data_IF_215662088940
#
_entry.id   IF_215662088940
#
_cell.length_a   1.000
_cell.length_b   1.000
_cell.length_c   1.000
_cell.angle_alpha   90.00
_cell.angle_beta   90.00
_cell.angle_gamma   90.00
#
_symmetry.space_group_name_H-M   'P 1'
#
loop_
_entity.id
_entity.type
_entity.pdbx_description
1 polymer ?
#
# COMPACT_ATOMS: atom_id res chain seq x y z
N UNK A 1 -24.77 -3.54 12.49
CA UNK A 1 -24.00 -2.33 12.79
C UNK A 1 -23.27 -1.87 11.26
N UNK A 2 -23.98 -1.14 10.71
CA UNK A 2 -23.17 -0.81 9.80
C UNK A 2 -22.16 0.21 10.17
N UNK A 3 -20.70 -0.21 9.85
CA UNK A 3 -19.50 0.29 10.24
C UNK A 3 -19.29 1.40 9.35
N UNK A 4 -19.37 2.89 9.92
CA UNK A 4 -19.76 4.25 8.89
C UNK A 4 -18.71 3.65 7.81
N UNK A 5 -19.02 4.21 6.62
CA UNK A 5 -18.50 3.82 5.55
C UNK A 5 -16.82 4.44 4.97
N UNK A 6 -16.93 5.81 5.75
CA UNK A 6 -16.01 6.88 6.03
C UNK A 6 -14.88 6.31 6.92
N UNK A 7 -14.87 5.20 8.18
CA UNK A 7 -14.31 5.07 8.83
C UNK A 7 -12.76 4.39 8.50
N UNK A 8 -13.01 3.65 7.12
CA UNK A 8 -12.19 2.63 6.64
C UNK A 8 -11.89 3.37 4.86
N UNK A 9 -12.22 4.58 5.08
CA UNK A 9 -11.44 4.78 3.71
C UNK A 9 -10.59 6.53 4.19
N UNK A 10 -8.95 5.93 4.02
CA UNK A 10 -7.92 6.62 4.42
C UNK A 10 -7.59 7.36 3.40
N UNK A 11 -6.72 8.57 3.33
CA UNK A 11 -5.48 9.24 2.55
C UNK A 11 -4.39 8.65 3.30
N UNK A 12 -3.65 7.91 2.51
CA UNK A 12 -2.36 7.14 2.65
C UNK A 12 -1.79 8.14 1.57
N UNK A 13 -0.43 8.66 1.82
CA UNK A 13 0.22 9.36 0.85
C UNK A 13 -0.45 9.81 0.21
N UNK A 14 -0.34 9.78 -1.41
CA UNK A 14 -0.86 10.69 -2.58
C UNK A 14 -1.97 9.55 -3.10
N UNK A 15 -2.38 8.26 -2.09
CA UNK A 15 -3.41 7.20 -2.47
C UNK A 15 -4.55 7.52 -1.73
N UNK A 16 -5.66 6.86 -2.13
CA UNK A 16 -6.88 6.79 -1.04
C UNK A 16 -6.98 4.90 -1.02
N UNK A 17 -7.08 4.70 0.58
CA UNK A 17 -7.03 3.19 0.66
C UNK A 17 -8.18 3.38 1.27
N UNK A 18 -8.57 1.91 1.34
CA UNK A 18 -10.17 1.77 1.11
C UNK A 18 -9.51 0.14 2.25
N UNK A 19 -10.09 -0.38 3.35
CA UNK A 19 -10.44 -1.26 4.28
C UNK A 19 -11.07 -1.99 3.73
N UNK A 20 -11.54 -3.32 3.11
CA UNK A 20 -12.09 -3.96 2.66
C UNK A 20 -12.86 -5.26 3.75
N UNK A 21 -11.55 -5.54 4.17
CA UNK A 21 -11.28 -6.31 5.50
C UNK A 21 -10.28 -5.74 6.59
N UNK A 22 -10.79 -5.90 7.51
CA UNK A 22 -9.97 -5.78 8.39
C UNK A 22 -9.38 -7.00 9.12
N UNK A 23 -7.68 -6.98 9.49
CA UNK A 23 -7.17 -7.93 10.32
C UNK A 23 -8.21 -8.16 11.56
N UNK A 24 -9.04 -7.29 12.25
CA UNK A 24 -10.04 -7.52 13.36
C UNK A 24 -11.50 -8.60 12.91
N UNK A 25 -11.84 -8.68 11.95
CA UNK A 25 -12.27 -8.95 11.26
C UNK A 25 -12.99 -10.87 11.31
N UNK A 26 -11.58 -11.39 11.03
CA UNK A 26 -11.87 -12.58 11.30
C UNK A 26 -10.75 -13.40 12.60
N UNK A 27 -10.22 -14.20 12.61
CA UNK A 27 -9.62 -15.37 13.32
C UNK A 27 -7.87 -14.77 13.22
N UNK A 28 -7.74 -14.65 11.32
CA UNK A 28 -6.33 -15.04 11.51
C UNK A 28 -5.56 -13.85 10.66
N UNK A 29 -6.07 -12.96 11.40
CA UNK A 29 -5.80 -11.37 11.20
C UNK A 29 -5.19 -10.76 9.74
N UNK A 30 -6.60 -11.20 8.71
CA UNK A 30 -6.50 -11.30 7.14
C UNK A 30 -6.59 -9.50 6.70
N UNK A 31 -6.58 -9.35 6.31
CA UNK A 31 -6.58 -7.78 5.88
C UNK A 31 -6.86 -7.41 4.02
N UNK A 32 -7.74 -6.62 3.92
CA UNK A 32 -7.59 -6.71 2.07
C UNK A 32 -7.51 -5.32 2.05
N UNK A 33 -6.81 -4.48 1.79
CA UNK A 33 -6.97 -2.60 1.21
C UNK A 33 -7.28 -2.56 -0.01
N UNK A 34 -7.78 -1.83 -0.31
CA UNK A 34 -8.25 -1.54 -1.91
C UNK A 34 -6.88 -0.37 -1.94
N UNK A 35 -6.45 -0.08 -2.86
CA UNK A 35 -5.76 1.31 -3.29
C UNK A 35 -6.05 1.60 -4.74
N UNK A 36 -6.25 2.90 -4.96
CA UNK A 36 -6.69 3.89 -5.61
C UNK A 36 -5.15 4.85 -5.67
N UNK A 37 -4.76 4.64 -7.01
CA UNK A 37 -3.19 5.37 -6.60
C UNK A 37 -3.22 5.88 -8.27
N UNK A 38 -2.71 7.12 -7.88
CA UNK A 38 -2.18 8.13 -9.18
C UNK A 38 -1.13 7.53 -9.92
N UNK A 39 -0.86 7.92 -11.77
CA UNK A 39 0.07 7.67 -12.40
C UNK A 39 1.62 8.02 -11.55
N UNK A 40 2.33 7.10 -11.69
CA UNK A 40 3.81 7.79 -11.06
C UNK A 40 3.55 7.56 -10.03
N UNK A 41 3.11 6.78 -9.06
CA UNK A 41 2.87 6.52 -7.64
C UNK A 41 3.76 5.23 -7.59
N UNK A 42 5.14 5.24 -6.94
CA UNK A 42 5.56 4.14 -6.34
C UNK A 42 6.09 4.79 -4.78
N UNK A 43 5.86 3.68 -3.83
CA UNK A 43 6.19 3.46 -2.54
C UNK A 43 7.79 3.13 -2.47
N UNK A 44 8.53 3.88 -1.31
CA UNK A 44 9.78 3.25 -1.19
C UNK A 44 9.75 1.44 -1.40
N UNK A 45 10.96 0.90 -1.42
CA UNK A 45 11.30 0.14 -1.44
C UNK A 45 11.57 -1.06 -0.16
N UNK A 46 10.81 -1.85 0.00
CA UNK A 46 10.40 -2.29 1.63
C UNK A 46 10.37 -3.34 1.77
N UNK A 47 10.62 -4.23 3.05
CA UNK A 47 9.94 -5.51 2.91
C UNK A 47 9.38 -5.57 4.54
N UNK A 48 8.57 -6.63 4.84
CA UNK A 48 7.62 -7.16 5.80
C UNK A 48 8.06 -8.78 6.66
N UNK A 49 8.72 -8.27 7.32
CA UNK A 49 9.48 -9.20 7.92
C UNK A 49 8.40 -10.73 8.70
N UNK A 50 7.41 -10.25 8.76
CA UNK A 50 6.47 -10.75 9.67
C UNK A 50 5.49 -11.54 8.48
N UNK A 51 5.43 -10.97 7.82
CA UNK A 51 3.70 -11.41 6.78
C UNK A 51 4.07 -11.43 5.00
N UNK A 52 3.86 -11.82 4.58
CA UNK A 52 3.33 -12.06 2.98
C UNK A 52 2.44 -11.10 2.78
N UNK A 53 2.87 -10.35 1.07
CA UNK A 53 1.79 -9.48 0.54
C UNK A 53 1.31 -10.12 -0.90
N UNK A 54 0.14 -10.35 -0.70
CA UNK A 54 -0.43 -10.52 -1.90
C UNK A 54 -0.75 -8.84 -3.28
N UNK A 55 -0.35 -8.72 -3.97
CA UNK A 55 -0.61 -7.87 -5.18
C UNK A 55 -1.59 -8.35 -6.08
N UNK A 56 -2.93 -7.86 -6.10
CA UNK A 56 -3.54 -8.06 -7.07
C UNK A 56 -4.77 -6.74 -7.63
N UNK A 57 -3.73 -6.79 -9.23
CA UNK A 57 -3.85 -5.26 -9.83
C UNK A 57 -5.63 -5.47 -10.04
N UNK A 58 -6.39 -4.96 -10.08
CA UNK A 58 -7.93 -4.52 -10.15
C UNK A 58 -8.11 -4.06 -11.80
N UNK A 59 -7.28 -1.96 -11.76
CA UNK A 59 -7.64 -1.72 -12.79
C UNK A 59 -6.02 -1.31 -13.02
N UNK A 60 -5.21 -0.68 -14.28
CA UNK A 60 -4.27 -0.73 -15.10
C UNK A 60 -3.01 -1.11 -14.71
N UNK A 61 -2.04 -0.35 -15.50
CA UNK A 61 -0.59 -1.27 -15.39
C UNK A 61 -0.07 -0.80 -14.35
N UNK A 62 0.77 -1.60 -13.68
CA UNK A 62 2.25 -1.72 -12.43
C UNK A 62 3.08 -2.35 -12.69
N UNK A 63 4.38 -1.77 -12.61
CA UNK A 63 5.49 -2.32 -12.46
C UNK A 63 6.01 -2.61 -11.48
N UNK A 64 6.03 -3.73 -11.28
CA UNK A 64 6.46 -4.46 -9.86
C UNK A 64 7.90 -4.93 -9.38
N UNK A 65 8.85 -4.47 -8.62
CA UNK A 65 9.80 -5.31 -8.52
C UNK A 65 9.54 -6.04 -6.77
N UNK A 66 10.29 -7.10 -7.16
CA UNK A 66 10.47 -8.26 -6.11
C UNK A 66 11.43 -8.69 -6.19
N UNK A 67 12.57 -8.21 -5.34
CA UNK A 67 14.33 -8.74 -5.27
C UNK A 67 14.44 -8.07 -6.06
N UNK A 68 15.16 -8.74 -7.67
CA UNK A 68 15.97 -8.14 -8.47
C UNK A 68 15.31 -8.22 -9.60
N UNK A 69 14.03 -8.77 -9.51
CA UNK A 69 13.15 -8.46 -10.81
C UNK A 69 11.80 -8.05 -11.06
N UNK A 70 11.97 -7.01 -12.11
CA UNK A 70 10.74 -6.85 -12.41
C UNK A 70 9.61 -7.18 -12.75
N UNK A 71 8.27 -6.73 -13.08
CA UNK A 71 7.01 -7.67 -13.55
C UNK A 71 6.09 -6.40 -13.94
N UNK A 72 5.33 -6.83 -14.75
CA UNK A 72 4.60 -5.62 -15.47
C UNK A 72 3.28 -6.38 -15.43
N UNK A 73 2.06 -5.65 -14.68
CA UNK A 73 1.04 -6.73 -13.70
C UNK A 73 -0.32 -5.65 -14.37
N UNK A 74 -1.42 -6.36 -15.22
CA UNK A 74 -2.18 -5.49 -15.42
C UNK A 74 -2.90 -6.36 -14.89
N UNK A 75 -4.57 -5.44 -15.24
CA UNK A 75 -6.05 -5.67 -14.38
C UNK A 75 -6.15 -7.35 -14.45
N UNK A 76 -6.39 -8.10 -13.39
CA UNK A 76 -7.03 -9.45 -13.35
C UNK A 76 -5.62 -10.12 -12.60
N UNK A 77 -4.00 -9.52 -12.93
CA UNK A 77 -2.99 -10.53 -12.47
C UNK A 77 -2.31 -10.47 -11.01
N UNK A 78 -2.34 -11.47 -10.09
CA UNK A 78 -1.45 -11.14 -9.14
C UNK A 78 -0.10 -11.64 -8.83
N UNK A 79 0.34 -10.96 -7.99
CA UNK A 79 2.16 -11.00 -7.77
C UNK A 79 1.82 -11.43 -6.09
N UNK A 80 2.50 -12.59 -5.93
CA UNK A 80 3.03 -13.00 -4.05
C UNK A 80 4.16 -12.12 -3.71
N UNK A 81 4.69 -11.17 -3.42
CA UNK A 81 5.64 -10.80 -2.35
C UNK A 81 5.90 -11.49 -1.04
N UNK A 82 6.96 -12.57 -0.83
CA UNK A 82 7.17 -13.36 0.16
C UNK A 82 7.74 -12.67 1.30
N UNK A 83 7.27 -12.70 2.77
CA UNK A 83 7.72 -11.76 3.84
C UNK A 83 9.45 -11.96 3.91
N UNK A 84 9.73 -11.07 3.82
CA UNK A 84 11.36 -10.63 4.50
C UNK A 84 11.79 -10.82 2.65
N UNK A 85 11.20 -10.45 1.84
CA UNK A 85 11.38 -10.17 0.14
C UNK A 85 11.14 -8.80 0.07
N UNK A 86 12.49 -7.95 -0.28
CA UNK A 86 12.07 -6.64 -0.82
C UNK A 86 11.76 -6.12 -2.01
N UNK A 87 10.32 -5.52 -2.12
CA UNK A 87 9.61 -4.80 -2.96
C UNK A 87 9.25 -3.91 -2.94
N UNK A 88 8.19 -3.28 -4.35
CA UNK A 88 7.97 -2.17 -4.63
C UNK A 88 7.20 -2.14 -5.62
N UNK A 89 6.21 -1.09 -6.05
CA UNK A 89 5.68 -1.11 -7.67
C UNK A 89 5.32 0.59 -8.20
N UNK A 90 5.22 0.89 -9.38
CA UNK A 90 4.72 1.93 -9.48
C UNK A 90 3.91 1.97 -10.94
N UNK A 91 3.17 2.83 -10.69
CA UNK A 91 1.79 2.82 -11.70
C UNK A 91 2.50 3.23 -12.91
N UNK A 92 1.88 3.00 -14.12
CA UNK A 92 2.62 2.91 -15.26
C UNK A 92 1.30 3.87 -16.59
N UNK A 93 0.03 3.64 -16.18
CA UNK A 93 -1.29 3.71 -16.29
C UNK A 93 -1.30 5.22 -15.99
N UNK A 94 -1.63 6.24 -16.96
CA UNK A 94 -1.75 7.65 -17.03
C UNK A 94 -3.15 7.85 -16.44
N UNK A 95 -4.11 7.33 -15.83
CA UNK A 95 -5.60 7.64 -15.57
C UNK A 95 -5.23 6.64 -14.00
N UNK A 96 -4.31 6.68 -13.40
CA UNK A 96 -3.88 5.71 -12.45
C UNK A 96 -3.87 4.36 -12.19
N UNK A 97 -4.17 3.87 -11.44
CA UNK A 97 -4.62 2.42 -11.30
C UNK A 97 -4.98 1.69 -9.93
N UNK A 98 -6.06 0.86 -9.86
CA UNK A 98 -6.26 -0.11 -8.76
C UNK A 98 -6.14 -1.13 -8.16
N UNK A 99 -5.64 -1.94 -6.88
CA UNK A 99 -5.04 -2.79 -6.64
C UNK A 99 -5.25 -3.32 -5.14
N UNK A 100 -5.54 -4.59 -5.07
CA UNK A 100 -5.77 -4.77 -3.68
C UNK A 100 -4.82 -5.35 -3.15
N UNK A 101 -4.00 -4.97 -1.77
CA UNK A 101 -2.98 -5.35 -1.15
C UNK A 101 -3.66 -6.34 -0.24
N UNK A 102 -3.13 -7.54 -0.08
CA UNK A 102 -3.71 -8.93 0.90
C UNK A 102 -2.73 -9.33 1.68
N UNK A 103 -2.97 -9.00 3.21
CA UNK A 103 -1.90 -9.46 4.24
C UNK A 103 -2.48 -10.55 5.08
N UNK A 104 -2.24 -11.45 5.77
CA UNK A 104 -2.13 -12.02 7.07
C UNK A 104 -1.75 -11.91 8.53
N UNK A 105 -1.41 -11.02 8.76
CA UNK A 105 -0.62 -10.35 10.75
C UNK A 105 -1.79 -9.15 10.46
N UNK A 106 -1.80 -8.12 9.67
CA UNK A 106 -2.16 -7.25 9.99
C UNK A 106 -1.07 -5.55 10.58
N UNK A 107 0.17 -6.04 9.88
CA UNK A 107 1.02 -5.32 10.47
C UNK A 107 0.99 -3.84 9.34
N UNK A 108 0.59 -4.36 7.89
CA UNK A 108 0.44 -3.42 6.68
C UNK A 108 -0.56 -2.37 7.29
N UNK A 109 -1.93 -2.81 7.54
CA UNK A 109 -2.94 -2.70 7.93
C UNK A 109 -2.28 -1.69 8.85
N UNK A 110 -2.08 -2.03 10.12
CA UNK A 110 -0.81 -1.31 11.08
C UNK A 110 -0.88 -0.08 10.66
N UNK A 111 0.14 0.03 10.10
CA UNK A 111 1.07 1.23 9.59
C UNK A 111 0.24 1.78 8.50
N UNK A 112 -0.69 1.55 7.96
CA UNK A 112 -1.61 2.17 6.90
C UNK A 112 -2.44 3.14 7.84
N UNK A 113 -2.91 2.55 9.06
CA UNK A 113 -4.21 3.52 9.90
C UNK A 113 -3.16 4.38 10.77
N UNK A 114 -1.93 3.80 11.22
CA UNK A 114 -1.00 4.79 12.20
C UNK A 114 -0.19 6.32 11.23
N UNK A 115 0.07 5.88 9.81
CA UNK A 115 0.44 7.16 9.02
C UNK A 115 -1.02 8.18 7.94
N UNK A 116 -1.75 7.51 8.01
CA UNK A 116 -3.21 7.79 7.22
C UNK A 116 -3.95 9.22 7.82
N UNK A 117 -4.60 9.70 7.78
CA UNK A 117 -6.00 10.54 7.70
C UNK A 117 -7.12 9.87 7.50
N UNK A 118 -8.19 9.96 7.85
CA UNK A 118 -9.46 10.16 7.32
C UNK A 118 -9.41 11.02 5.51
N UNK A 119 -10.23 10.28 5.06
CA UNK A 119 -10.67 10.78 3.85
C UNK A 119 -11.96 11.83 3.82
N UNK A 120 -11.55 13.18 3.39
CA UNK A 120 -12.75 13.55 3.66
C UNK A 120 -13.66 13.15 2.79
N UNK A 121 -13.55 12.91 1.42
CA UNK A 121 -13.96 12.77 0.03
C UNK A 121 -13.52 11.00 -0.65
N UNK A 122 -14.32 10.24 -1.02
CA UNK A 122 -13.80 9.16 -1.88
C UNK A 122 -13.14 9.66 -3.25
N UNK A 123 -12.02 10.05 -3.14
CA UNK A 123 -11.52 10.76 -4.34
C UNK A 123 -10.07 10.85 -4.00
N UNK A 124 -9.39 10.61 -4.54
CA UNK A 124 -7.51 10.93 -4.62
C UNK A 124 -7.12 12.10 -3.45
N UNK A 125 -6.49 12.21 -2.91
CA UNK A 125 -6.01 13.44 -2.26
C UNK A 125 -5.29 14.53 -3.08
N UNK A 126 -5.15 15.58 -2.67
CA UNK A 126 -4.46 16.73 -3.38
C UNK A 126 -3.17 16.46 -3.73
N UNK A 127 -2.76 16.38 -4.98
CA UNK A 127 -0.87 16.02 -4.86
C UNK A 127 -0.15 16.31 -4.23
N UNK A 128 0.54 16.05 -3.09
CA UNK A 128 1.91 16.32 -2.24
C UNK A 128 2.80 16.54 -3.35
N UNK A 129 3.66 17.77 -3.13
CA UNK A 129 5.22 17.22 -3.94
C UNK A 129 5.92 16.77 -3.04
N UNK A 130 7.17 16.65 -3.73
CA UNK A 130 7.96 15.42 -3.13
C UNK A 130 8.20 15.43 -1.51
N UNK A 131 8.54 14.16 -0.55
CA UNK A 131 8.56 14.36 0.92
C UNK A 131 9.80 15.07 1.04
N UNK A 132 9.73 16.31 2.47
CA UNK A 132 11.10 16.50 2.60
C UNK A 132 11.45 15.40 3.73
N UNK A 133 12.95 15.47 3.76
CA UNK A 133 13.95 14.57 4.28
C UNK A 133 13.25 14.16 5.80
N UNK A 134 12.80 14.81 6.60
CA UNK A 134 12.24 14.85 7.84
C UNK A 134 10.90 14.09 7.69
N UNK A 135 10.08 13.81 6.70
CA UNK A 135 8.78 13.49 6.35
C UNK A 135 8.73 11.80 6.06
N UNK A 136 10.22 11.23 5.43
CA UNK A 136 11.04 10.52 5.29
C UNK A 136 11.04 9.29 6.32
N UNK A 137 11.66 10.28 7.31
CA UNK A 137 12.43 9.57 8.51
C UNK A 137 11.37 9.15 9.28
N UNK A 138 10.16 10.03 9.29
CA UNK A 138 8.94 9.93 10.16
C UNK A 138 8.71 8.63 9.76
N UNK A 139 8.11 9.02 7.84
CA UNK A 139 7.59 7.32 7.93
C UNK A 139 8.61 5.84 7.72
N UNK A 140 9.79 6.14 7.82
CA UNK A 140 10.41 5.54 8.07
C UNK A 140 10.49 4.48 9.59
N UNK A 141 10.55 5.57 10.29
CA UNK A 141 10.23 5.26 12.10
C UNK A 141 8.79 4.53 12.08
N UNK A 142 7.75 5.05 11.80
CA UNK A 142 6.64 4.76 11.36
C UNK A 142 6.30 3.26 11.41
N UNK A 143 6.98 3.00 9.82
CA UNK A 143 7.04 1.84 9.49
C UNK A 143 7.55 0.66 10.07
N UNK A 144 8.81 0.92 10.99
CA UNK A 144 9.92 0.10 11.89
C UNK A 144 8.78 -0.13 13.16
N UNK A 145 8.07 0.19 13.59
CA UNK A 145 7.15 0.48 14.76
C UNK A 145 5.99 -1.07 14.94
N UNK A 146 5.54 -0.87 13.13
CA UNK A 146 4.80 -2.14 12.74
C UNK A 146 5.47 -3.48 11.92
N UNK A 147 6.99 -3.25 11.94
CA UNK A 147 8.12 -4.29 11.27
C UNK A 147 7.98 -4.67 9.91
N UNK A 148 8.03 -3.21 9.46
CA UNK A 148 8.35 -3.19 8.09
C UNK A 148 9.50 -1.96 7.78
N UNK A 149 10.27 -2.95 7.19
CA UNK A 149 11.55 -2.18 6.61
C UNK A 149 11.50 -1.45 5.57
N UNK A 150 11.87 0.24 5.55
CA UNK A 150 11.74 0.52 4.07
C UNK A 150 13.74 0.65 3.92
N UNK A 151 13.80 0.14 2.69
CA UNK A 151 15.54 -0.24 2.26
C UNK A 151 15.77 0.34 1.35
N UNK A 152 15.54 0.96 0.27
CA UNK A 152 15.46 1.78 -0.76
C UNK A 152 14.55 3.06 -1.19
N UNK A 153 14.98 3.54 -2.08
CA UNK A 153 14.26 4.39 -3.06
C UNK A 153 12.81 4.04 -3.58
N UNK A 154 11.86 4.71 -3.99
CA UNK A 154 10.75 4.07 -5.20
C UNK A 154 11.62 3.93 -6.28
N UNK A 155 10.63 3.33 -7.17
CA UNK A 155 10.88 2.82 -8.34
C UNK A 155 10.91 4.54 -9.28
N UNK A 156 11.93 4.81 -9.88
CA UNK A 156 11.99 5.56 -10.98
C UNK A 156 11.28 6.06 -11.96
#
# INVERSE_FOLDING_TARGET
>A
MTKSIRANQLWFQNSLVIIRVSMSDGQDGISVLEHRVPYGFSPPLHFHPGEDEVLHVLEGEFRVKVKDQEHRLSAGEVLLASKGVPHTYRVESVLGGRCLTITARGDFEGFVRAVSRPAERPELPEPAGAPSADAIQALRAAAAKFGIELVGPPLP
#
